data_IF_825360215273
#
_entry.id   IF_825360215273
#
_cell.length_a   1.000
_cell.length_b   1.000
_cell.length_c   1.000
_cell.angle_alpha   90.00
_cell.angle_beta   90.00
_cell.angle_gamma   90.00
#
_symmetry.space_group_name_H-M   'P 1'
#
loop_
_entity.id
_entity.type
_entity.pdbx_description
1 polymer ?
#
# COMPACT_ATOMS: atom_id res chain seq x y z
N UNK A 1 -26.17 45.32 -7.66
CA UNK A 1 -25.91 44.36 -8.59
C UNK A 1 -24.70 44.07 -8.94
N UNK A 2 -24.12 44.81 -9.90
CA UNK A 2 -23.02 44.07 -10.60
C UNK A 2 -21.44 43.68 -9.49
N UNK A 3 -21.38 44.56 -8.56
CA UNK A 3 -20.12 43.99 -7.40
C UNK A 3 -20.86 42.96 -6.83
N UNK A 4 -22.05 42.90 -6.48
CA UNK A 4 -22.18 40.96 -5.61
C UNK A 4 -21.92 40.14 -7.00
N UNK A 5 -22.47 39.99 -8.08
CA UNK A 5 -22.09 39.11 -8.77
C UNK A 5 -20.25 39.05 -9.29
N UNK A 6 -20.02 39.62 -9.07
CA UNK A 6 -18.53 39.81 -9.24
C UNK A 6 -17.48 39.16 -8.28
N UNK A 7 -18.22 39.63 -7.06
CA UNK A 7 -17.90 38.51 -5.43
C UNK A 7 -18.53 37.58 -5.84
N UNK A 8 -19.26 36.75 -5.96
CA UNK A 8 -19.88 35.56 -6.28
C UNK A 8 -18.80 35.02 -6.86
N UNK A 9 -18.41 35.36 -8.15
CA UNK A 9 -17.12 34.50 -9.03
C UNK A 9 -16.28 34.50 -8.61
N UNK A 10 -15.59 35.65 -8.37
CA UNK A 10 -14.70 35.54 -7.17
C UNK A 10 -14.48 34.56 -6.35
N UNK A 11 -15.27 34.16 -5.33
CA UNK A 11 -15.35 33.17 -4.82
C UNK A 11 -15.76 31.67 -5.11
N UNK A 12 -16.37 31.33 -6.61
CA UNK A 12 -16.43 30.30 -7.13
C UNK A 12 -15.13 29.81 -7.60
N UNK A 13 -14.40 30.68 -7.88
CA UNK A 13 -13.00 30.60 -8.78
C UNK A 13 -11.98 30.19 -8.03
N UNK A 14 -11.85 31.29 -6.86
CA UNK A 14 -11.19 30.57 -5.34
C UNK A 14 -11.50 28.88 -4.75
N UNK A 15 -12.81 28.75 -4.66
CA UNK A 15 -12.92 27.56 -3.88
C UNK A 15 -12.87 26.41 -5.21
N UNK A 16 -12.86 26.87 -6.71
CA UNK A 16 -12.17 25.99 -7.66
C UNK A 16 -10.95 25.53 -7.39
N UNK A 17 -9.87 26.87 -6.96
CA UNK A 17 -8.94 26.51 -7.21
C UNK A 17 -8.36 25.88 -5.79
N UNK A 18 -8.79 26.61 -4.71
CA UNK A 18 -8.50 25.40 -4.02
C UNK A 18 -8.63 24.09 -3.81
N UNK A 19 -9.64 23.75 -4.27
CA UNK A 19 -9.99 22.16 -4.46
C UNK A 19 -9.09 21.72 -5.56
N UNK A 20 -8.67 22.44 -6.67
CA UNK A 20 -7.98 21.37 -7.29
C UNK A 20 -6.53 21.44 -6.71
N UNK A 21 -5.87 22.34 -6.01
CA UNK A 21 -4.38 22.09 -5.14
C UNK A 21 -4.73 21.03 -4.04
N UNK A 22 -5.86 21.06 -3.93
CA UNK A 22 -5.58 19.96 -2.43
C UNK A 22 -6.47 18.55 -3.08
N UNK A 23 -6.30 18.37 -4.37
CA UNK A 23 -6.77 16.90 -5.10
C UNK A 23 -6.10 16.37 -4.60
N UNK A 24 -4.59 16.16 -4.90
CA UNK A 24 -3.94 15.09 -4.45
C UNK A 24 -3.91 14.84 -2.92
N UNK A 25 -3.99 15.59 -2.36
CA UNK A 25 -4.32 14.93 -0.44
C UNK A 25 -5.36 14.27 0.10
N UNK A 26 -6.53 15.37 -0.88
CA UNK A 26 -7.69 14.48 -0.40
C UNK A 26 -7.91 13.27 -1.05
N UNK A 27 -7.50 12.56 -1.94
CA UNK A 27 -7.47 11.43 -2.98
C UNK A 27 -6.32 10.69 -2.04
N UNK A 28 -5.88 11.39 -0.92
CA UNK A 28 -5.00 10.40 -0.21
C UNK A 28 -5.40 10.05 1.09
N UNK A 29 -6.31 11.05 1.12
CA UNK A 29 -7.11 11.48 2.65
C UNK A 29 -8.18 10.38 2.61
N UNK A 30 -8.67 10.14 1.46
CA UNK A 30 -10.31 9.25 0.47
C UNK A 30 -9.61 7.59 0.65
N UNK A 31 -8.32 7.40 0.05
CA UNK A 31 -7.33 6.67 0.06
C UNK A 31 -7.51 5.60 1.93
N UNK A 32 -6.90 6.05 2.31
CA UNK A 32 -6.84 6.14 4.07
C UNK A 32 -7.94 5.52 4.53
N UNK A 33 -8.82 6.71 4.73
CA UNK A 33 -10.34 6.19 4.99
C UNK A 33 -11.44 5.13 4.35
N UNK A 34 -11.17 4.37 2.96
CA UNK A 34 -11.94 3.75 2.46
C UNK A 34 -10.84 2.27 2.84
N UNK A 35 -9.65 1.96 2.77
CA UNK A 35 -9.09 0.67 3.16
C UNK A 35 -8.48 0.94 4.71
N UNK A 36 -9.01 1.77 5.81
CA UNK A 36 -8.81 1.85 7.20
C UNK A 36 -10.21 0.59 7.75
N UNK A 37 -9.74 -0.34 8.41
CA UNK A 37 -10.66 -1.21 8.70
C UNK A 37 -11.16 -2.23 8.19
N UNK A 38 -10.70 -2.19 6.98
CA UNK A 38 -11.10 -3.46 6.16
C UNK A 38 -11.83 -4.72 6.56
N UNK A 39 -12.69 -5.49 6.66
CA UNK A 39 -13.06 -7.02 6.98
C UNK A 39 -11.58 -7.69 6.45
N UNK A 40 -10.97 -8.33 6.81
CA UNK A 40 -10.25 -9.66 6.51
C UNK A 40 -10.92 -11.02 6.96
N UNK A 41 -11.04 -12.10 6.44
CA UNK A 41 -11.14 -13.55 6.78
C UNK A 41 -9.89 -13.91 6.39
N UNK A 42 -9.97 -14.70 6.87
CA UNK A 42 -8.70 -15.99 6.66
C UNK A 42 -9.48 -17.04 5.52
N UNK A 43 -8.54 -17.23 4.39
CA UNK A 43 -9.44 -18.25 3.21
C UNK A 43 -8.11 -19.14 3.43
N UNK A 44 -8.50 -20.64 3.61
CA UNK A 44 -7.56 -22.03 3.21
C UNK A 44 -8.18 -21.36 1.87
N UNK A 45 -6.81 -21.58 0.85
CA UNK A 45 -6.93 -21.90 -0.04
C UNK A 45 -7.85 -21.49 -1.19
N UNK A 46 -7.58 -20.04 -2.13
CA UNK A 46 -8.40 -19.68 -3.33
C UNK A 46 -7.22 -19.57 -4.39
N UNK A 47 -7.12 -20.33 -5.24
CA UNK A 47 -6.45 -19.93 -6.79
C UNK A 47 -7.43 -19.31 -6.87
N UNK A 48 -7.46 -18.05 -7.74
CA UNK A 48 -7.35 -17.08 -8.38
C UNK A 48 -6.97 -17.68 -9.53
N UNK A 49 -7.79 -18.00 -10.62
CA UNK A 49 -6.97 -18.27 -11.62
C UNK A 49 -6.44 -17.59 -12.81
N UNK A 50 -6.59 -16.19 -12.33
CA UNK A 50 -6.00 -14.71 -13.32
C UNK A 50 -4.40 -14.75 -12.81
N UNK A 51 -3.64 -14.90 -13.96
CA UNK A 51 -2.34 -14.54 -13.89
C UNK A 51 -2.43 -13.06 -14.59
N UNK A 52 -1.69 -12.21 -13.52
CA UNK A 52 -1.61 -10.69 -13.68
C UNK A 52 -0.40 -10.55 -14.34
N UNK A 53 -0.04 -9.77 -15.12
CA UNK A 53 0.74 -9.54 -16.06
C UNK A 53 1.73 -8.59 -14.92
N UNK A 54 2.74 -8.53 -14.70
CA UNK A 54 3.19 -7.10 -13.92
C UNK A 54 2.94 -5.69 -14.15
N UNK A 55 2.75 -5.79 -16.06
CA UNK A 55 2.57 -4.64 -16.55
C UNK A 55 1.87 -3.97 -16.09
N UNK A 56 0.75 -4.91 -15.95
CA UNK A 56 -0.63 -4.38 -15.46
C UNK A 56 -0.88 -3.46 -13.89
N UNK A 57 0.06 -3.83 -13.04
CA UNK A 57 0.24 -3.64 -11.76
C UNK A 57 0.02 -1.85 -11.82
N UNK A 58 -0.12 -0.82 -11.98
CA UNK A 58 0.14 0.41 -11.35
C UNK A 58 -0.38 0.88 -10.82
N UNK A 59 -0.29 1.73 -9.77
CA UNK A 59 -0.55 2.94 -9.03
C UNK A 59 -1.88 3.03 -9.40
N UNK A 60 -2.34 3.11 -8.20
CA UNK A 60 -3.96 3.40 -8.55
C UNK A 60 -4.61 4.78 -8.65
N UNK A 61 -4.84 5.13 -9.86
CA UNK A 61 -5.67 6.65 -10.08
C UNK A 61 -7.02 6.57 -9.01
N UNK A 62 -7.37 8.04 -9.45
CA UNK A 62 -9.16 8.42 -8.76
C UNK A 62 -9.90 7.71 -9.07
N UNK A 63 -10.00 7.09 -10.13
CA UNK A 63 -11.47 6.16 -10.18
C UNK A 63 -11.02 5.01 -9.36
N UNK A 64 -10.21 4.14 -9.68
CA UNK A 64 -10.11 2.48 -8.65
C UNK A 64 -9.89 3.19 -7.05
N UNK A 65 -9.65 4.15 -6.64
CA UNK A 65 -10.28 4.42 -5.20
C UNK A 65 -11.77 4.94 -5.03
N UNK A 66 -11.82 5.56 -5.84
CA UNK A 66 -13.62 5.86 -5.94
C UNK A 66 -14.13 4.59 -6.18
N UNK A 67 -14.12 3.36 -7.24
CA UNK A 67 -14.48 2.05 -7.44
C UNK A 67 -14.04 1.09 -6.03
N UNK A 68 -13.47 1.44 -4.57
CA UNK A 68 -13.39 0.68 -3.94
C UNK A 68 -14.14 0.07 -2.77
N UNK A 69 -14.88 -0.88 -2.57
CA UNK A 69 -15.54 -1.39 -2.12
C UNK A 69 -15.56 -1.90 -0.49
N UNK A 70 -15.40 -0.83 0.40
CA UNK A 70 -14.86 -0.70 2.04
C UNK A 70 -15.53 -2.03 2.62
N UNK A 71 -17.15 -2.15 2.26
CA UNK A 71 -18.09 -3.34 2.91
C UNK A 71 -17.59 -4.65 2.20
N UNK A 72 -16.43 -5.11 1.42
CA UNK A 72 -16.13 -5.56 0.87
C UNK A 72 -15.70 -7.15 1.74
N UNK A 73 -15.86 -7.75 1.63
CA UNK A 73 -14.89 -8.90 2.66
C UNK A 73 -13.90 -9.82 2.06
N UNK A 74 -12.73 -9.28 2.16
CA UNK A 74 -11.33 -9.56 1.71
C UNK A 74 -10.92 -10.66 2.49
N UNK A 75 -10.38 -12.24 1.42
CA UNK A 75 -9.87 -13.03 2.06
C UNK A 75 -8.60 -13.45 2.18
N UNK A 76 -7.81 -12.95 2.92
CA UNK A 76 -6.49 -13.19 3.43
C UNK A 76 -6.10 -14.75 3.32
N UNK A 77 -4.93 -14.75 2.75
CA UNK A 77 -4.14 -16.19 2.52
C UNK A 77 -3.08 -15.98 3.61
N UNK A 78 -3.06 -15.10 4.08
CA UNK A 78 -1.33 -14.69 4.90
C UNK A 78 -1.18 -13.29 5.31
N UNK A 79 -0.09 -12.95 5.79
CA UNK A 79 0.79 -11.49 6.54
C UNK A 79 1.87 -11.63 6.30
N UNK A 80 2.18 -10.51 5.79
CA UNK A 80 3.71 -10.35 5.53
C UNK A 80 4.32 -8.47 6.28
N UNK A 81 5.34 -8.91 7.20
CA UNK A 81 5.78 -7.77 8.29
C UNK A 81 7.47 -7.78 7.93
N UNK A 82 7.95 -6.52 7.86
CA UNK A 82 9.01 -6.04 7.35
C UNK A 82 9.17 -4.81 8.84
N UNK A 83 9.66 -5.51 10.39
CA UNK A 83 10.03 -4.50 11.00
C UNK A 83 10.89 -3.16 11.31
N UNK A 84 12.11 -3.50 10.10
CA UNK A 84 13.00 -2.70 9.96
C UNK A 84 12.36 -1.53 9.19
N UNK A 85 11.57 -1.52 8.51
CA UNK A 85 10.68 -0.22 8.03
C UNK A 85 9.15 -0.05 7.98
N UNK A 86 8.82 -0.95 9.11
CA UNK A 86 7.58 -0.59 9.38
C UNK A 86 6.34 -0.98 8.44
N UNK A 87 6.57 -2.17 7.68
CA UNK A 87 5.55 -2.93 6.91
C UNK A 87 4.77 -4.03 7.65
N UNK A 88 3.98 -3.61 7.45
CA UNK A 88 2.98 -4.74 8.29
C UNK A 88 0.95 -5.06 6.98
N UNK A 89 1.37 -5.91 6.19
CA UNK A 89 -0.11 -5.93 5.88
C UNK A 89 -0.68 -7.19 5.52
N UNK A 90 -1.81 -7.60 4.91
CA UNK A 90 -2.32 -8.66 4.24
C UNK A 90 -1.96 -9.21 3.38
N UNK A 91 -1.79 -10.23 2.93
CA UNK A 91 -1.75 -11.24 1.97
C UNK A 91 -2.58 -12.03 1.01
N UNK A 92 -2.72 -11.70 -0.43
CA UNK A 92 -3.80 -12.14 -0.92
C UNK A 92 -2.89 -13.20 -1.58
N UNK A 93 -4.20 -14.10 -2.30
CA UNK A 93 -3.80 -15.33 -3.33
C UNK A 93 -4.25 -14.58 -4.79
N UNK A 94 -3.51 -14.45 -5.65
CA UNK A 94 -3.14 -13.17 -7.03
C UNK A 94 -3.35 -11.81 -6.40
N UNK A 95 -3.71 -10.95 -7.61
CA UNK A 95 -3.22 -9.80 -7.95
C UNK A 95 -4.92 -9.08 -8.15
N UNK A 96 -5.42 -8.81 -7.60
CA UNK A 96 -6.93 -7.82 -8.21
C UNK A 96 -6.45 -6.20 -7.39
N UNK A 97 -7.26 -5.72 -8.73
CA UNK A 97 -6.90 -4.05 -7.97
C UNK A 97 -7.55 -3.88 -6.76
N UNK A 98 -8.76 -4.57 -6.19
CA UNK A 98 -9.54 -4.38 -4.64
C UNK A 98 -8.29 -4.88 -3.91
N UNK A 99 -7.54 -5.65 -3.99
CA UNK A 99 -6.78 -6.59 -2.93
C UNK A 99 -5.81 -5.78 -2.63
N UNK A 100 -4.75 -5.76 -3.68
CA UNK A 100 -3.79 -4.19 -3.97
C UNK A 100 -4.29 -3.48 -3.22
N UNK A 101 -5.06 -2.07 -2.92
CA UNK A 101 -5.40 -1.25 -2.50
C UNK A 101 -5.44 -1.10 -0.72
N UNK A 102 -5.43 -3.15 -0.14
CA UNK A 102 -5.44 -3.15 1.11
C UNK A 102 -4.25 -4.07 1.60
N UNK A 103 -3.37 -5.11 0.35
CA UNK A 103 -2.11 -6.15 0.90
C UNK A 103 -1.44 -5.77 -0.40
N UNK A 104 -0.68 -6.74 0.32
CA UNK A 104 -0.32 -7.70 -0.78
C UNK A 104 -0.34 -8.55 -1.71
N UNK A 105 -0.20 -8.98 -2.67
CA UNK A 105 -0.97 -10.30 -3.71
C UNK A 105 0.46 -10.69 -4.32
N UNK A 106 0.43 -12.45 -4.29
CA UNK A 106 0.72 -13.30 -4.21
C UNK A 106 0.90 -13.64 -5.77
N UNK A 107 2.11 -13.32 -7.13
CA UNK A 107 1.92 -13.37 -8.62
C UNK A 107 1.73 -15.21 -8.42
N UNK A 108 2.41 -15.41 -7.92
CA UNK A 108 2.40 -17.54 -8.27
C UNK A 108 1.85 -17.89 -6.86
N UNK A 109 0.36 -18.19 -6.69
CA UNK A 109 -0.47 -18.71 -5.45
C UNK A 109 -0.11 -20.19 -5.30
N UNK A 110 0.18 -20.97 -6.76
CA UNK A 110 0.90 -22.37 -6.51
C UNK A 110 1.96 -22.53 -6.15
N UNK A 111 3.10 -21.38 -5.96
CA UNK A 111 4.31 -21.60 -5.56
C UNK A 111 4.18 -21.74 -3.90
N UNK A 112 4.59 -22.77 -3.01
CA UNK A 112 4.67 -22.90 -1.51
C UNK A 112 5.85 -22.21 -1.82
N UNK A 113 5.96 -21.49 -0.31
CA UNK A 113 6.97 -20.50 0.17
C UNK A 113 7.63 -21.48 1.30
N UNK A 114 7.73 -22.71 1.11
CA UNK A 114 8.66 -23.78 1.21
C UNK A 114 9.88 -24.20 0.71
N UNK A 115 9.47 -24.15 -0.99
CA UNK A 115 10.21 -24.93 -1.76
C UNK A 115 10.94 -24.55 -2.91
N UNK A 116 9.76 -23.02 -2.98
CA UNK A 116 9.74 -22.06 -4.34
C UNK A 116 10.48 -20.42 -4.04
N UNK A 117 10.47 -19.54 -4.98
CA UNK A 117 10.49 -18.17 -4.97
C UNK A 117 9.21 -17.67 -4.94
N UNK A 118 8.83 -17.05 -3.37
CA UNK A 118 7.53 -17.23 -3.34
C UNK A 118 6.94 -15.49 -3.22
N UNK A 119 6.61 -14.90 -4.61
CA UNK A 119 6.55 -13.73 -5.24
C UNK A 119 5.35 -12.76 -5.15
N UNK A 120 5.48 -11.70 -3.99
CA UNK A 120 5.04 -10.68 -3.84
C UNK A 120 4.95 -9.52 -4.42
N UNK A 121 3.96 -8.88 -4.70
CA UNK A 121 3.58 -7.16 -5.50
C UNK A 121 2.71 -6.82 -4.42
N UNK A 122 3.29 -5.45 -4.11
CA UNK A 122 2.08 -4.71 -3.29
C UNK A 122 2.69 -3.05 -4.11
N UNK A 123 1.86 -2.03 -4.29
CA UNK A 123 1.83 -1.29 -4.44
C UNK A 123 2.57 0.41 -3.82
N UNK A 124 3.08 1.41 -4.01
CA UNK A 124 3.86 2.31 -3.86
C UNK A 124 2.82 3.57 -3.75
N UNK A 125 2.39 4.01 -2.94
CA UNK A 125 0.89 5.03 -2.82
C UNK A 125 1.87 6.46 -2.42
N UNK A 126 3.14 6.83 -2.39
CA UNK A 126 3.38 7.83 -2.19
C UNK A 126 3.36 8.18 -0.56
N UNK A 127 2.68 7.50 0.32
CA UNK A 127 2.84 7.26 1.80
C UNK A 127 3.49 6.22 2.05
N UNK A 128 4.49 6.54 3.04
CA UNK A 128 5.79 5.36 3.35
C UNK A 128 4.75 4.27 4.13
N UNK A 129 3.26 5.27 5.23
CA UNK A 129 2.83 3.99 6.23
C UNK A 129 1.81 3.36 5.58
N UNK A 130 1.75 3.21 3.80
CA UNK A 130 0.86 1.98 3.41
C UNK A 130 1.52 1.69 2.60
N UNK A 131 1.36 0.55 2.65
CA UNK A 131 1.38 -0.71 1.37
C UNK A 131 3.35 -0.89 1.82
N UNK A 132 3.33 -1.35 0.62
CA UNK A 132 5.17 -1.04 0.67
C UNK A 132 5.58 -0.20 0.41
N UNK A 133 5.27 1.60 0.56
CA UNK A 133 6.01 2.56 0.37
C UNK A 133 7.12 2.82 0.89
N UNK A 134 7.40 1.93 2.35
CA UNK A 134 8.69 1.53 2.64
C UNK A 134 9.74 0.85 1.85
N UNK A 135 9.35 0.18 0.95
CA UNK A 135 10.28 -0.86 0.86
C UNK A 135 11.44 -0.71 -0.11
N UNK A 136 11.52 0.68 -0.33
CA UNK A 136 13.03 1.13 -1.07
C UNK A 136 13.65 1.60 0.13
N UNK A 137 13.31 1.41 1.03
CA UNK A 137 14.38 1.34 2.13
C UNK A 137 14.65 0.50 3.24
N UNK A 138 14.24 -1.05 2.71
CA UNK A 138 14.63 -2.17 3.41
C UNK A 138 16.28 -1.87 2.81
N UNK A 139 17.34 -2.80 4.05
CA UNK A 139 18.36 -2.86 3.89
C UNK A 139 18.97 -4.36 4.11
N UNK A 140 19.85 -5.05 3.47
CA UNK A 140 20.86 -6.36 3.16
C UNK A 140 20.69 -6.20 4.49
N UNK A 141 20.10 -7.78 5.22
CA UNK A 141 20.05 -8.40 6.55
C UNK A 141 18.54 -8.03 7.37
N UNK A 142 18.21 -7.10 6.72
CA UNK A 142 16.65 -6.91 7.22
C UNK A 142 16.15 -7.88 8.00
N UNK A 143 14.99 -8.23 8.56
CA UNK A 143 14.14 -9.76 8.70
C UNK A 143 12.98 -9.15 7.86
N UNK A 144 12.09 -10.35 7.10
CA UNK A 144 10.84 -10.06 6.60
C UNK A 144 10.28 -11.73 7.18
N UNK A 145 9.02 -10.99 7.50
CA UNK A 145 8.58 -12.21 8.34
C UNK A 145 6.99 -12.31 7.18
N UNK A 146 6.71 -13.91 7.09
CA UNK A 146 5.88 -14.27 6.22
C UNK A 146 4.52 -15.11 7.10
N UNK A 147 3.73 -14.81 7.19
CA UNK A 147 2.64 -16.02 7.27
C UNK A 147 1.84 -16.14 6.37
N UNK A 148 1.74 -17.94 5.87
CA UNK A 148 1.23 -17.72 4.55
C UNK A 148 0.43 -19.20 4.56
N UNK A 149 -0.90 -19.43 4.93
CA UNK A 149 -1.87 -20.16 5.48
C UNK A 149 -1.57 -20.24 6.73
N UNK A 150 -1.06 -21.60 7.40
CA UNK A 150 -0.86 -21.78 8.75
C UNK A 150 0.58 -22.00 9.11
N UNK A 151 1.78 -22.01 8.07
CA UNK A 151 2.75 -21.82 8.34
C UNK A 151 3.48 -20.53 8.76
N UNK A 152 4.74 -20.07 9.18
CA UNK A 152 5.40 -19.31 9.71
C UNK A 152 6.81 -19.23 8.86
N UNK A 153 6.94 -18.12 8.37
CA UNK A 153 8.67 -17.88 7.53
C UNK A 153 9.36 -16.98 8.38
N UNK A 154 10.43 -17.34 8.20
CA UNK A 154 11.61 -16.12 8.67
C UNK A 154 12.77 -16.25 7.28
N UNK A 155 12.49 -14.54 6.65
CA UNK A 155 13.71 -14.52 5.44
C UNK A 155 14.95 -13.38 6.11
N UNK A 156 15.71 -13.41 5.51
CA UNK A 156 16.75 -12.31 5.70
C UNK A 156 16.77 -11.35 4.13
N UNK A 157 16.81 -10.10 3.98
CA UNK A 157 16.72 -9.57 2.86
C UNK A 157 18.82 -9.87 2.01
N UNK A 158 18.76 -10.27 1.11
CA UNK A 158 19.90 -11.01 0.24
C UNK A 158 20.71 -9.89 -0.40
N UNK A 159 19.43 -9.02 -1.19
CA UNK A 159 19.47 -8.25 -2.69
C UNK A 159 18.40 -7.41 -2.56
N UNK A 160 18.93 -6.51 -3.10
CA UNK A 160 17.46 -5.26 -3.42
C UNK A 160 18.49 -4.64 -5.16
N UNK A 161 17.56 -4.71 -5.40
CA UNK A 161 17.51 -4.32 -7.69
C UNK A 161 16.64 -3.24 -7.94
N UNK A 162 16.82 -2.40 -8.64
CA UNK A 162 15.87 -1.48 -9.39
C UNK A 162 15.78 -2.31 -10.71
N UNK A 163 14.47 -2.68 -11.61
CA UNK A 163 14.64 -3.27 -12.36
C UNK A 163 13.77 -2.92 -13.56
N UNK A 164 14.08 -2.91 -14.91
CA UNK A 164 12.60 -2.71 -15.82
C UNK A 164 11.50 -3.51 -15.64
N UNK A 165 10.00 -3.25 -15.87
CA UNK A 165 9.06 -4.12 -15.78
C UNK A 165 9.03 -4.87 -17.10
N UNK A 166 9.99 -4.91 -18.11
CA UNK A 166 10.05 -6.17 -19.05
C UNK A 166 10.93 -7.33 -18.43
N UNK A 167 11.50 -6.62 -17.35
CA UNK A 167 13.06 -7.77 -16.68
C UNK A 167 11.69 -8.88 -15.79
N UNK A 168 11.59 -9.86 -16.85
CA UNK A 168 10.48 -10.83 -15.72
C UNK A 168 11.53 -11.92 -14.97
N UNK A 169 13.15 -12.46 -15.14
CA UNK A 169 13.58 -12.92 -14.15
C UNK A 169 13.51 -12.78 -13.13
N UNK A 170 13.50 -11.93 -12.72
CA UNK A 170 13.32 -11.66 -11.35
C UNK A 170 12.14 -12.29 -10.51
N UNK A 171 11.15 -12.92 -11.48
CA UNK A 171 9.52 -13.83 -11.05
C UNK A 171 10.42 -15.47 -11.23
N UNK A 172 11.53 -15.59 -12.23
CA UNK A 172 12.09 -17.17 -11.86
C UNK A 172 12.35 -17.80 -10.99
N UNK A 173 11.65 -19.01 -10.45
CA UNK A 173 12.00 -19.98 -10.11
C UNK A 173 13.09 -20.97 -9.72
N UNK A 174 14.02 -21.07 -9.20
CA UNK A 174 15.54 -21.19 -9.02
C UNK A 174 15.56 -22.59 -8.10
N UNK A 175 14.00 -23.17 -7.67
CA UNK A 175 14.02 -24.06 -6.82
C UNK A 175 14.43 -23.78 -5.46
N UNK A 176 14.23 -23.14 -4.92
CA UNK A 176 15.25 -22.53 -3.98
C UNK A 176 14.12 -21.89 -2.78
N UNK A 177 14.15 -22.09 -1.29
CA UNK A 177 13.02 -21.25 -1.00
C UNK A 177 13.52 -19.51 -0.81
N UNK A 178 13.37 -19.06 -1.31
CA UNK A 178 13.25 -17.87 -1.33
C UNK A 178 12.09 -17.03 -1.41
N UNK A 179 12.08 -15.50 -1.41
CA UNK A 179 10.70 -14.90 -1.36
C UNK A 179 11.34 -13.58 -2.28
N UNK A 180 10.65 -13.10 -3.15
CA UNK A 180 10.87 -11.78 -4.03
C UNK A 180 9.86 -10.47 -3.19
N UNK A 181 9.67 -9.83 -3.04
CA UNK A 181 8.83 -8.35 -3.09
C UNK A 181 9.38 -7.49 -4.25
N UNK A 182 8.04 -6.75 -4.45
CA UNK A 182 8.07 -6.30 -5.49
C UNK A 182 7.38 -4.97 -5.57
N UNK A 183 7.86 -3.78 -5.75
CA UNK A 183 6.73 -2.36 -5.64
C UNK A 183 7.26 -1.43 -6.99
N UNK A 184 6.46 -0.17 -7.08
CA UNK A 184 7.38 0.50 -8.16
C UNK A 184 8.04 1.02 -7.13
N UNK A 185 9.01 2.21 -8.21
CA UNK A 185 10.32 2.75 -7.42
C UNK A 185 9.55 4.29 -7.47
N UNK A 186 8.43 4.73 -7.78
CA UNK A 186 7.66 5.65 -7.75
C UNK A 186 6.40 5.65 -7.14
N UNK A 187 5.35 6.47 -6.66
CA UNK A 187 4.03 6.32 -6.57
C UNK A 187 3.12 6.98 -7.58
N UNK A 188 4.10 7.46 -8.58
CA UNK A 188 3.03 7.65 -9.94
C UNK A 188 3.48 6.36 -10.87
N UNK A 189 2.68 6.41 -11.97
CA UNK A 189 3.08 5.34 -12.99
C UNK A 189 4.47 5.40 -13.47
N UNK A 190 4.67 4.61 -13.76
CA UNK A 190 6.65 3.87 -14.00
C UNK A 190 6.76 3.11 -14.55
N UNK A 191 7.91 2.52 -15.68
CA UNK A 191 8.31 1.47 -15.72
C UNK A 191 8.84 0.68 -14.83
N UNK A 192 9.53 1.22 -13.88
CA UNK A 192 10.78 0.71 -12.70
C UNK A 192 10.03 0.06 -11.87
N UNK A 193 10.58 -1.10 -11.40
CA UNK A 193 10.31 -1.94 -9.65
C UNK A 193 11.25 -1.95 -9.42
N UNK A 194 11.33 -1.82 -7.80
CA UNK A 194 12.28 -2.11 -6.85
C UNK A 194 11.85 -3.81 -6.52
N UNK A 195 12.79 -4.44 -6.09
CA UNK A 195 12.84 -5.91 -5.96
C UNK A 195 13.49 -6.09 -5.15
N UNK A 196 13.00 -6.24 -4.20
CA UNK A 196 13.67 -7.09 -2.53
C UNK A 196 13.40 -8.80 -2.86
N UNK A 197 14.78 -9.00 -2.49
CA UNK A 197 14.95 -10.34 -2.22
C UNK A 197 15.61 -11.40 -1.20
N UNK A 198 14.45 -12.06 -0.59
CA UNK A 198 14.80 -12.64 0.59
C UNK A 198 15.31 -13.90 0.93
N UNK A 199 16.15 -15.03 1.84
CA UNK A 199 16.54 -15.88 1.86
C UNK A 199 16.01 -16.50 3.73
N UNK A 200 15.25 -17.71 2.98
CA UNK A 200 14.92 -18.94 4.63
C UNK A 200 15.85 -18.49 5.67
N UNK A 201 15.74 -17.95 6.48
CA UNK A 201 16.44 -18.37 7.82
C UNK A 201 15.65 -19.92 8.57
N UNK A 202 16.63 -21.47 8.44
CA UNK A 202 16.24 -21.92 9.15
C UNK A 202 16.64 -22.48 10.22
N UNK A 203 17.01 -21.62 11.28
CA UNK A 203 17.28 -21.86 12.80
C UNK A 203 16.56 -21.29 13.08
N UNK A 204 14.95 -21.02 13.25
CA UNK A 204 14.22 -20.29 14.16
C UNK A 204 12.80 -21.75 14.23
N UNK A 205 12.20 -21.81 15.28
CA UNK A 205 11.02 -22.30 15.34
C UNK A 205 9.80 -21.70 14.92
N UNK A 206 8.74 -22.42 14.41
CA UNK A 206 7.71 -21.99 14.20
C UNK A 206 6.96 -21.07 15.12
N UNK A 207 7.16 -21.59 16.40
CA UNK A 207 6.48 -20.61 17.52
C UNK A 207 7.29 -19.36 18.06
N UNK A 208 8.39 -19.35 17.83
CA UNK A 208 9.48 -18.29 17.72
C UNK A 208 8.78 -17.23 16.62
N UNK A 209 8.86 -17.50 15.47
CA UNK A 209 8.31 -17.01 14.48
C UNK A 209 7.56 -16.36 14.21
N UNK A 210 5.96 -16.92 14.72
CA UNK A 210 4.77 -16.47 15.19
C UNK A 210 4.99 -15.47 16.20
N UNK A 211 5.65 -15.56 17.65
CA UNK A 211 5.52 -14.96 18.29
C UNK A 211 6.04 -13.26 17.96
N UNK A 212 7.14 -13.20 17.51
CA UNK A 212 8.03 -12.39 16.93
C UNK A 212 6.98 -11.72 15.78
N UNK A 213 6.57 -11.95 14.81
CA UNK A 213 5.88 -11.50 13.88
C UNK A 213 4.54 -10.71 14.28
N UNK A 214 3.60 -11.85 14.80
CA UNK A 214 2.35 -10.94 15.47
C UNK A 214 2.86 -9.54 16.72
N UNK A 215 3.91 -10.08 17.48
CA UNK A 215 4.44 -8.92 18.02
C UNK A 215 4.42 -7.41 17.64
N UNK A 216 5.18 -7.59 16.79
CA UNK A 216 6.14 -6.68 15.41
C UNK A 216 4.67 -5.87 14.66
N UNK A 217 4.24 -7.08 14.02
CA UNK A 217 2.65 -7.01 12.97
C UNK A 217 1.71 -5.85 13.40
N UNK A 218 1.24 -5.91 15.32
CA UNK A 218 0.75 -5.38 16.05
C UNK A 218 0.45 -4.07 16.54
N UNK A 219 2.44 -3.62 16.55
CA UNK A 219 2.99 -2.64 16.82
C UNK A 219 2.87 -2.20 15.92
N UNK A 220 3.39 -2.66 14.75
CA UNK A 220 3.72 -1.48 12.97
C UNK A 220 2.37 -1.17 12.63
N UNK A 221 1.26 -2.18 12.63
CA UNK A 221 -0.35 -1.56 12.15
C UNK A 221 -0.84 -0.48 13.14
N UNK A 222 -0.85 -0.38 14.30
CA UNK A 222 -1.39 0.73 15.21
C UNK A 222 -0.80 1.50 14.75
N UNK A 223 0.18 1.88 14.84
CA UNK A 223 1.73 2.96 14.57
C UNK A 223 1.19 4.06 12.91
N UNK A 224 1.09 2.93 12.22
CA UNK A 224 0.74 3.34 10.68
C UNK A 224 -0.65 3.69 10.55
N UNK A 225 -1.63 3.07 11.08
CA UNK A 225 -3.08 3.73 11.25
C UNK A 225 -3.05 5.12 12.08
N UNK A 226 -2.52 5.10 13.29
CA UNK A 226 -2.85 6.18 14.41
C UNK A 226 -1.72 7.51 13.31
N UNK A 227 -1.27 7.05 12.70
CA UNK A 227 -0.17 8.04 12.06
C UNK A 227 -1.10 8.38 10.32
N UNK A 228 -1.56 7.75 9.99
CA UNK A 228 -2.83 7.79 8.39
C UNK A 228 -3.51 8.80 8.90
N UNK A 229 -4.30 8.13 10.01
CA UNK A 229 -5.37 8.67 10.98
C UNK A 229 -5.48 10.19 10.80
N UNK A 230 -4.50 10.84 11.26
CA UNK A 230 -3.83 12.22 11.74
C UNK A 230 -3.57 12.52 10.60
N UNK A 231 -3.01 12.10 9.90
CA UNK A 231 -2.53 12.86 8.03
C UNK A 231 -4.18 13.12 7.50
N UNK A 232 -5.02 12.11 7.39
CA UNK A 232 -6.43 12.65 6.89
C UNK A 232 -6.78 13.35 7.82
N UNK A 233 -7.17 13.64 9.25
CA UNK A 233 -7.45 14.96 9.86
C UNK A 233 -7.35 16.13 9.86
N UNK A 234 -5.90 15.95 9.64
CA UNK A 234 -5.06 17.51 8.96
C UNK A 234 -5.14 17.91 7.90
N UNK A 235 -5.15 16.88 6.63
CA UNK A 235 -5.49 17.47 5.21
C UNK A 235 -7.09 17.97 5.17
N UNK A 236 -8.46 17.13 5.98
CA UNK A 236 -9.54 17.87 5.96
C UNK A 236 -9.44 19.42 6.42
N UNK A 237 -8.86 19.76 7.80
CA UNK A 237 -8.82 20.54 8.72
C UNK A 237 -8.36 21.88 7.83
N UNK A 238 -7.13 21.67 7.25
CA UNK A 238 -6.52 22.29 6.82
C UNK A 238 -6.80 23.00 5.37
N UNK A 239 -7.80 21.98 4.49
CA UNK A 239 -8.42 22.26 3.29
C UNK A 239 -9.77 23.11 4.09
N UNK A 240 -10.72 23.03 5.15
CA UNK A 240 -11.98 23.65 5.55
C UNK A 240 -11.04 25.36 6.01
N UNK A 241 -9.95 24.86 6.76
CA UNK A 241 -9.20 26.49 6.94
C UNK A 241 -9.25 27.47 5.83
N UNK A 242 -8.38 26.62 5.10
CA UNK A 242 -7.97 27.24 3.48
C UNK A 242 -9.45 28.05 2.70
N UNK A 243 -10.45 27.50 2.74
CA UNK A 243 -11.48 27.73 2.02
C UNK A 243 -12.50 28.90 3.54
N UNK A 244 -12.27 28.60 4.38
CA UNK A 244 -12.84 29.46 5.32
C UNK A 244 -12.13 30.93 5.30
N UNK A 245 -10.77 31.14 5.29
CA UNK A 245 -10.07 32.36 5.69
C UNK A 245 -10.13 33.35 4.36
N UNK A 246 -9.95 32.38 2.81
CA UNK A 246 -9.67 32.97 1.47
C UNK A 246 -11.21 33.59 1.41
N UNK A 247 -12.63 33.25 1.66
CA UNK A 247 -13.85 33.27 1.41
C UNK A 247 -14.03 34.91 2.27
N UNK A 248 -13.64 34.72 4.03
CA UNK A 248 -13.08 36.15 4.63
C UNK A 248 -12.52 36.77 3.82
N UNK A 249 -11.37 36.77 3.71
CA UNK A 249 -10.51 37.77 2.93
C UNK A 249 -11.44 38.33 1.70
N UNK A 250 -11.75 37.52 0.72
CA UNK A 250 -12.79 38.10 -0.62
C UNK A 250 -13.69 38.79 0.11
N UNK A 251 -14.19 38.65 0.91
CA UNK A 251 -16.09 39.10 1.42
C UNK A 251 -15.45 40.90 2.20
N UNK A 252 -14.00 40.90 2.43
CA UNK A 252 -13.69 42.31 3.46
C UNK A 252 -13.41 42.94 2.79
N UNK A 253 -12.19 42.54 0.97
CA UNK A 253 -11.89 43.36 0.02
C UNK A 253 -13.29 43.91 -0.74
N UNK A 254 -14.08 42.99 -0.97
CA UNK A 254 -15.20 43.25 -1.64
C UNK A 254 -16.63 44.32 -1.06
N UNK A 255 -15.82 44.16 0.48
CA UNK A 255 -17.28 45.15 0.73
C UNK A 255 -16.36 46.88 0.69
#
# INVERSE_FOLDING_TARGET
MMKQKVQISLILLYVLAVSLLFLPFLKQALLIYQTDNVTLKTSPLHTSEESVALEAVQPPDLADVLAFKKTAVFKESGGITLPAVGISVPVFNGVTNQELLVGAGSLFPERSPQDHNFVLIGHHLGRENLLFGKLLQVKLGDSIYLRYENNFYHYKVKETKLVHQSELQVLDDHNQTEITLITCDKPTQTQWRYVVYGKLVQNNTQSQIKAQMVKQAKTITRKNQQQNRWYGIGVIVSFLLCLVLGIIIIKKISS
#
